data_IF_986123877092
#
_entry.id   IF_986123877092
#
_cell.length_a   1.000
_cell.length_b   1.000
_cell.length_c   1.000
_cell.angle_alpha   90.00
_cell.angle_beta   90.00
_cell.angle_gamma   90.00
#
_symmetry.space_group_name_H-M   'P 1'
#
loop_
_entity.id
_entity.type
_entity.pdbx_description
1 polymer ?
#
# COMPACT_ATOMS: atom_id res chain seq x y z
N UNK A 1 4.39 -29.03 -40.98
CA UNK A 1 4.24 -28.17 -39.61
C UNK A 1 5.05 -26.58 -40.26
N UNK A 2 3.96 -25.77 -40.28
CA UNK A 2 4.27 -24.70 -41.30
C UNK A 2 4.77 -23.66 -39.90
N UNK A 3 5.87 -23.19 -40.84
CA UNK A 3 6.76 -22.42 -39.64
C UNK A 3 6.32 -21.30 -38.61
N UNK A 4 6.32 -21.41 -38.05
CA UNK A 4 5.32 -19.99 -37.05
C UNK A 4 6.67 -18.70 -37.73
N UNK A 5 5.54 -17.80 -38.20
CA UNK A 5 6.35 -16.48 -38.73
C UNK A 5 6.67 -15.66 -37.46
N UNK A 6 7.51 -14.53 -37.29
CA UNK A 6 7.35 -13.36 -36.71
C UNK A 6 6.82 -12.45 -36.38
N UNK A 7 5.97 -12.27 -38.10
CA UNK A 7 4.61 -11.81 -37.84
C UNK A 7 3.55 -12.51 -37.08
N UNK A 8 3.18 -13.75 -37.08
CA UNK A 8 2.34 -14.24 -36.44
C UNK A 8 2.61 -14.22 -34.80
N UNK A 9 4.00 -14.31 -34.57
CA UNK A 9 3.95 -14.05 -33.28
C UNK A 9 3.69 -12.76 -32.77
N UNK A 10 3.66 -11.33 -33.30
CA UNK A 10 3.28 -10.24 -33.43
C UNK A 10 2.04 -9.74 -33.25
N UNK A 11 1.10 -10.49 -33.79
CA UNK A 11 -0.21 -10.12 -33.77
C UNK A 11 -0.63 -11.06 -32.59
N UNK A 12 -0.06 -12.24 -32.36
CA UNK A 12 -0.31 -12.67 -30.88
C UNK A 12 -0.21 -12.07 -29.55
N UNK A 13 0.80 -11.29 -29.70
CA UNK A 13 1.51 -10.34 -28.71
C UNK A 13 0.93 -9.30 -28.15
N UNK A 14 0.28 -8.36 -29.41
CA UNK A 14 -0.50 -7.52 -29.58
C UNK A 14 -2.11 -7.61 -28.57
N UNK A 15 -2.40 -8.97 -28.94
CA UNK A 15 -4.20 -9.31 -28.24
C UNK A 15 -3.97 -9.92 -27.15
N UNK A 16 -2.66 -10.81 -26.49
CA UNK A 16 -2.06 -10.80 -25.22
C UNK A 16 -2.20 -9.67 -24.20
N UNK A 17 -2.84 -9.31 -23.52
CA UNK A 17 -2.84 -8.40 -21.92
C UNK A 17 -2.39 -8.72 -21.36
N UNK A 18 -1.29 -8.30 -20.72
CA UNK A 18 -0.46 -8.77 -19.68
C UNK A 18 -1.13 -9.71 -18.22
N UNK A 19 -1.17 -10.55 -18.39
CA UNK A 19 -2.17 -11.48 -17.25
C UNK A 19 -1.30 -11.45 -15.84
N UNK A 20 -0.09 -11.41 -15.39
CA UNK A 20 0.77 -11.64 -14.82
C UNK A 20 1.18 -9.80 -13.65
N UNK A 21 0.37 -9.07 -13.62
CA UNK A 21 0.23 -7.63 -12.88
C UNK A 21 0.58 -8.14 -11.16
N UNK A 22 1.91 -7.73 -10.58
CA UNK A 22 1.87 -8.42 -8.92
C UNK A 22 1.01 -6.68 -8.66
N UNK A 23 -0.06 -7.12 -8.38
CA UNK A 23 -0.90 -6.22 -7.19
C UNK A 23 -1.10 -6.71 -6.09
N UNK A 24 -1.32 -5.85 -4.76
CA UNK A 24 -1.59 -5.78 -3.32
C UNK A 24 -2.33 -4.71 -3.01
N UNK A 25 -3.87 -5.01 -2.65
CA UNK A 25 -4.41 -4.29 -2.08
C UNK A 25 -3.80 -4.45 -0.81
N UNK A 26 -3.18 -2.82 -0.41
CA UNK A 26 -3.26 -2.16 0.54
C UNK A 26 -4.17 -1.64 1.33
N UNK A 27 -4.87 -2.49 2.68
CA UNK A 27 -5.35 -1.58 3.43
C UNK A 27 -4.92 -0.07 3.62
N UNK A 28 -5.37 0.98 3.55
CA UNK A 28 -5.23 2.09 4.10
C UNK A 28 -6.45 2.82 5.09
N UNK A 29 -5.77 3.33 6.00
CA UNK A 29 -6.68 3.75 7.34
C UNK A 29 -6.37 5.42 7.02
N UNK A 30 -7.82 6.59 6.72
CA UNK A 30 -6.95 8.02 7.06
C UNK A 30 -7.70 8.83 8.00
N UNK A 31 -6.77 9.50 8.72
CA UNK A 31 -7.42 10.08 9.96
C UNK A 31 -7.97 11.68 9.45
N UNK A 32 -8.50 12.13 10.29
CA UNK A 32 -9.16 13.79 9.66
C UNK A 32 -8.07 14.48 9.66
N UNK A 33 -7.67 15.75 8.71
CA UNK A 33 -6.92 16.85 8.73
C UNK A 33 -6.27 17.57 9.73
N UNK A 34 -5.55 17.43 10.36
CA UNK A 34 -4.71 17.98 11.65
C UNK A 34 -4.27 16.78 11.98
N UNK A 35 -3.26 17.35 13.50
CA UNK A 35 -2.50 16.44 14.38
C UNK A 35 -3.01 16.84 15.17
N UNK A 36 -3.52 15.74 16.34
CA UNK A 36 -3.72 16.15 17.64
C UNK A 36 -3.47 15.42 18.36
N UNK A 37 -3.48 15.28 19.68
CA UNK A 37 -3.16 13.92 20.98
C UNK A 37 -4.30 12.81 20.73
N UNK A 38 -5.60 12.83 20.01
CA UNK A 38 -6.53 11.53 20.32
C UNK A 38 -5.80 11.06 18.57
N UNK A 39 -5.40 11.90 17.96
CA UNK A 39 -4.99 11.18 16.43
C UNK A 39 -4.06 10.09 16.82
N UNK A 40 -2.78 11.06 17.91
CA UNK A 40 -1.70 10.63 18.24
C UNK A 40 -2.10 8.76 18.89
N UNK A 41 -2.87 8.82 19.74
CA UNK A 41 -3.44 7.76 20.71
C UNK A 41 -4.19 6.90 19.52
N UNK A 42 -4.82 7.14 18.76
CA UNK A 42 -5.94 6.66 17.85
C UNK A 42 -5.04 5.68 16.66
N UNK A 43 -3.78 6.25 16.64
CA UNK A 43 -2.76 5.50 15.32
C UNK A 43 -1.84 4.44 16.36
N UNK A 44 -1.74 5.08 17.80
CA UNK A 44 -0.84 3.89 18.44
C UNK A 44 -1.97 2.95 18.89
N UNK A 45 -3.14 2.89 19.37
CA UNK A 45 -4.08 2.06 19.42
C UNK A 45 -4.11 1.01 18.58
N UNK A 46 -4.06 1.74 17.27
CA UNK A 46 -4.29 0.40 15.73
C UNK A 46 -3.58 0.07 15.25
N UNK A 47 -1.80 0.37 16.01
CA UNK A 47 -0.73 -0.45 15.88
C UNK A 47 -0.61 -1.23 16.69
N UNK A 48 -1.23 -1.36 17.49
CA UNK A 48 -1.15 -2.06 19.01
C UNK A 48 0.05 -1.80 19.65
N UNK A 49 0.85 -0.60 20.10
CA UNK A 49 1.77 -0.49 20.42
C UNK A 49 2.24 -0.18 21.83
N UNK A 50 2.60 -0.55 22.42
CA UNK A 50 2.70 -0.77 23.84
C UNK A 50 2.27 0.51 24.73
N UNK A 51 2.16 0.65 26.09
CA UNK A 51 2.10 2.34 26.83
C UNK A 51 2.98 3.35 26.79
N UNK A 52 4.28 2.58 26.66
CA UNK A 52 5.13 3.91 26.68
C UNK A 52 5.67 4.16 25.47
N UNK A 53 5.12 3.42 24.38
CA UNK A 53 5.35 3.91 22.86
C UNK A 53 4.57 5.07 22.57
N UNK A 54 3.31 4.87 22.95
CA UNK A 54 2.29 6.18 23.11
C UNK A 54 2.57 6.95 23.69
N UNK A 55 2.87 6.89 25.01
CA UNK A 55 3.40 7.90 25.97
C UNK A 55 4.63 9.05 24.83
N UNK A 56 5.64 8.34 24.34
CA UNK A 56 6.59 8.58 23.87
C UNK A 56 6.45 9.63 22.40
N UNK A 57 5.45 8.74 21.92
CA UNK A 57 4.83 9.95 20.47
C UNK A 57 3.97 11.69 21.40
N UNK A 58 3.87 10.95 22.23
CA UNK A 58 2.86 11.90 22.86
C UNK A 58 3.57 13.04 23.48
N UNK A 59 4.62 12.79 23.98
CA UNK A 59 5.63 13.78 24.40
C UNK A 59 6.16 14.32 22.99
N UNK A 60 6.86 13.41 22.19
CA UNK A 60 7.42 14.01 20.97
C UNK A 60 6.15 15.14 19.99
N UNK A 61 4.55 15.05 20.54
CA UNK A 61 3.83 15.84 20.18
C UNK A 61 4.07 17.16 20.79
N UNK A 62 4.78 17.44 21.92
CA UNK A 62 4.28 18.62 22.54
C UNK A 62 5.47 19.70 22.83
N UNK A 63 6.76 19.43 21.94
CA UNK A 63 7.83 19.86 21.72
C UNK A 63 8.03 20.48 20.92
#
# INVERSE_FOLDING_TARGET
>A
MSKYTEDDLREELKTKEYEYGFYTDIESETFAKGLNEGVVRAISKKKNEPEWMTEWRIDAFKV
#
